data_IF_649104301148
#
_entry.id   IF_649104301148
#
_cell.length_a   1.000
_cell.length_b   1.000
_cell.length_c   1.000
_cell.angle_alpha   90.00
_cell.angle_beta   90.00
_cell.angle_gamma   90.00
#
_symmetry.space_group_name_H-M   'P 1'
#
loop_
_entity.id
_entity.type
_entity.pdbx_description
1 polymer ?
#
# COMPACT_ATOMS: atom_id res chain seq x y z
N UNK A 1 -19.39 -2.71 -1.80
CA UNK A 1 -19.61 -2.30 -3.04
C UNK A 1 -19.83 -0.63 -2.99
N UNK A 2 -19.07 0.26 -3.22
CA UNK A 2 -19.19 1.34 -3.63
C UNK A 2 -20.60 1.72 -3.88
N UNK A 3 -20.93 3.17 -3.34
CA UNK A 3 -22.67 4.08 -4.24
C UNK A 3 -22.28 4.47 -5.15
N UNK A 4 -23.78 4.07 -6.04
CA UNK A 4 -23.23 5.19 -7.05
C UNK A 4 -22.82 6.33 -6.82
N UNK A 5 -22.90 7.13 -6.22
CA UNK A 5 -22.34 8.11 -6.03
C UNK A 5 -20.82 8.18 -5.67
N UNK A 6 -20.63 7.57 -4.32
CA UNK A 6 -18.74 7.49 -4.56
C UNK A 6 -17.79 6.75 -5.73
N UNK A 7 -18.98 6.17 -6.83
CA UNK A 7 -18.05 5.68 -8.12
C UNK A 7 -17.77 6.89 -9.02
N UNK A 8 -19.14 7.47 -8.75
CA UNK A 8 -19.06 9.04 -9.69
C UNK A 8 -17.98 9.88 -9.06
N UNK A 9 -17.78 10.00 -7.89
CA UNK A 9 -16.87 11.08 -7.34
C UNK A 9 -15.40 10.31 -7.60
N UNK A 10 -15.14 9.05 -7.77
CA UNK A 10 -13.73 8.88 -7.90
C UNK A 10 -13.68 8.53 -9.07
N UNK A 11 -14.71 8.84 -10.20
CA UNK A 11 -14.25 9.06 -11.42
C UNK A 11 -13.92 10.80 -11.91
N UNK A 12 -14.61 11.43 -11.62
CA UNK A 12 -14.49 12.74 -11.46
C UNK A 12 -13.30 13.24 -10.55
N UNK A 13 -13.04 12.71 -10.14
CA UNK A 13 -11.34 13.08 -9.43
C UNK A 13 -10.45 12.53 -9.96
N UNK A 14 -10.40 11.41 -10.55
CA UNK A 14 -9.36 10.70 -12.07
C UNK A 14 -9.67 11.86 -12.59
N UNK A 15 -10.65 12.37 -13.45
CA UNK A 15 -10.76 12.82 -14.43
C UNK A 15 -10.08 14.29 -14.62
N UNK A 16 -10.40 14.53 -13.45
CA UNK A 16 -9.63 16.49 -12.73
C UNK A 16 -8.20 15.97 -12.08
N UNK A 17 -7.48 15.17 -11.96
CA UNK A 17 -6.00 14.31 -11.71
C UNK A 17 -5.38 14.34 -12.85
N UNK A 18 -5.82 14.03 -14.28
CA UNK A 18 -5.76 13.63 -15.35
C UNK A 18 -5.36 14.87 -16.35
N UNK A 19 -6.67 15.56 -15.97
CA UNK A 19 -6.80 16.79 -17.18
C UNK A 19 -5.65 18.29 -16.12
N UNK A 20 -5.11 17.83 -14.69
CA UNK A 20 -4.33 18.83 -14.11
C UNK A 20 -2.82 17.93 -14.35
N UNK A 21 -2.54 17.26 -15.22
CA UNK A 21 -1.01 16.52 -15.27
C UNK A 21 -0.94 16.85 -16.53
N UNK A 22 -2.40 16.80 -17.67
CA UNK A 22 -2.10 16.61 -19.13
C UNK A 22 -2.06 18.60 -19.66
N UNK A 23 -2.05 19.40 -18.44
CA UNK A 23 -2.14 20.98 -18.91
C UNK A 23 -1.70 21.45 -17.79
N UNK A 24 -1.86 21.76 -16.66
CA UNK A 24 -1.19 22.64 -15.56
C UNK A 24 0.08 22.32 -15.15
N UNK A 25 0.25 21.04 -14.92
CA UNK A 25 1.39 20.76 -14.55
C UNK A 25 2.88 20.64 -15.50
N UNK A 26 1.72 19.87 -16.67
CA UNK A 26 2.61 19.88 -17.88
C UNK A 26 3.66 21.09 -18.53
N UNK A 27 2.75 22.40 -18.41
CA UNK A 27 3.16 23.70 -18.76
C UNK A 27 3.95 24.10 -17.77
N UNK A 28 4.16 23.78 -16.49
CA UNK A 28 5.30 24.07 -15.77
C UNK A 28 6.57 22.95 -15.80
N UNK A 29 6.24 21.77 -16.06
CA UNK A 29 7.56 21.13 -16.10
C UNK A 29 8.07 20.83 -17.49
N UNK A 30 7.46 21.75 -18.38
CA UNK A 30 8.01 21.46 -19.67
C UNK A 30 9.19 22.24 -20.23
N UNK A 31 10.28 21.52 -20.29
CA UNK A 31 11.95 22.28 -20.32
C UNK A 31 12.68 21.93 -19.41
N UNK A 32 12.38 21.76 -18.07
CA UNK A 32 12.85 21.14 -16.47
C UNK A 32 13.80 20.02 -16.94
N UNK A 33 14.93 19.50 -16.18
CA UNK A 33 15.59 18.55 -16.40
C UNK A 33 15.09 17.44 -15.47
N UNK A 34 15.09 16.42 -15.93
CA UNK A 34 14.50 15.20 -15.20
C UNK A 34 15.56 14.68 -13.87
N UNK A 35 16.81 14.98 -14.31
CA UNK A 35 17.42 14.53 -13.29
C UNK A 35 17.70 15.30 -12.16
N UNK A 36 16.59 16.74 -12.20
CA UNK A 36 17.14 17.74 -10.74
C UNK A 36 15.52 17.18 -10.17
N UNK A 37 15.01 15.73 -9.54
CA UNK A 37 14.08 15.65 -8.92
C UNK A 37 13.81 16.50 -7.85
N UNK A 38 14.48 16.90 -7.18
CA UNK A 38 14.35 18.11 -6.06
C UNK A 38 13.39 19.45 -6.43
N UNK A 39 13.90 19.85 -7.82
CA UNK A 39 13.75 20.71 -8.30
C UNK A 39 12.07 20.61 -9.06
N UNK A 40 11.81 19.45 -9.34
CA UNK A 40 10.31 19.23 -9.91
C UNK A 40 9.76 18.86 -8.86
N UNK A 41 9.43 18.29 -7.88
CA UNK A 41 9.28 17.93 -6.65
C UNK A 41 8.49 19.41 -5.81
N UNK A 42 9.30 20.51 -6.02
CA UNK A 42 9.59 22.04 -5.39
C UNK A 42 8.43 22.39 -6.03
N UNK A 43 8.82 22.70 -7.94
CA UNK A 43 7.78 23.43 -8.77
C UNK A 43 6.32 22.50 -8.69
N UNK A 44 6.38 21.37 -8.14
CA UNK A 44 5.07 20.97 -7.91
C UNK A 44 4.24 21.32 -6.69
N UNK A 45 4.66 21.77 -5.51
CA UNK A 45 4.44 21.85 -4.38
C UNK A 45 4.29 23.06 -4.53
N UNK A 46 4.80 23.85 -5.16
CA UNK A 46 4.96 25.63 -5.15
C UNK A 46 3.55 25.77 -6.02
N UNK A 47 3.14 24.72 -7.36
CA UNK A 47 2.00 25.08 -8.17
C UNK A 47 0.87 24.78 -7.81
N UNK A 48 0.83 24.05 -7.06
CA UNK A 48 -0.26 23.71 -5.92
C UNK A 48 -0.58 24.53 -5.00
N UNK A 49 0.62 25.02 -4.05
CA UNK A 49 0.42 26.16 -2.62
C UNK A 49 -0.57 25.77 -1.49
N UNK A 50 -0.96 24.60 -1.96
CA UNK A 50 -1.79 24.37 -0.57
C UNK A 50 -1.03 23.38 0.15
N UNK A 51 -1.47 22.73 1.73
CA UNK A 51 -0.88 22.17 2.36
C UNK A 51 -1.42 20.69 2.14
N UNK A 52 -2.05 20.55 1.80
CA UNK A 52 -2.37 19.15 1.65
C UNK A 52 -3.12 18.68 0.06
N UNK A 53 -2.29 19.66 -0.51
CA UNK A 53 -2.32 19.33 -2.57
C UNK A 53 -3.61 18.85 -2.69
N UNK A 54 -4.85 19.64 -2.30
CA UNK A 54 -5.99 19.94 -2.75
C UNK A 54 -6.04 21.09 -3.89
N UNK A 55 -5.14 21.24 -4.68
CA UNK A 55 -5.60 22.48 -5.56
C UNK A 55 -5.41 21.39 -6.86
N UNK A 56 -3.99 20.25 -7.45
CA UNK A 56 -4.20 19.59 -8.10
C UNK A 56 -4.13 18.27 -8.00
N UNK A 57 -4.32 17.81 -6.65
CA UNK A 57 -4.58 15.99 -6.26
C UNK A 57 -3.41 15.66 -6.21
N UNK A 58 -3.25 15.29 -4.57
CA UNK A 58 -1.77 14.53 -4.25
C UNK A 58 -1.50 13.40 -5.09
N UNK A 59 -2.17 13.05 -5.63
CA UNK A 59 -2.21 11.68 -6.70
C UNK A 59 -1.82 12.26 -8.57
N UNK A 60 -2.05 13.33 -8.55
CA UNK A 60 -1.58 14.35 -9.51
C UNK A 60 0.01 14.75 -9.53
N UNK A 61 0.12 15.10 -8.27
CA UNK A 61 1.86 15.31 -8.04
C UNK A 61 2.57 14.28 -7.81
N UNK A 62 2.03 12.98 -7.15
CA UNK A 62 2.85 12.13 -6.93
C UNK A 62 2.60 11.17 -8.28
N UNK A 63 2.12 11.06 -9.02
CA UNK A 63 2.17 10.80 -10.39
C UNK A 63 3.22 11.10 -11.04
N UNK A 64 3.65 12.35 -11.37
CA UNK A 64 4.05 13.27 -12.14
C UNK A 64 5.71 12.97 -11.38
N UNK A 65 5.78 13.24 -9.84
CA UNK A 65 6.93 12.73 -9.44
C UNK A 65 7.70 11.70 -9.59
N UNK A 66 6.83 10.19 -9.49
CA UNK A 66 7.34 9.06 -9.65
C UNK A 66 7.59 9.08 -11.20
N UNK A 67 6.71 9.62 -11.96
CA UNK A 67 6.46 9.11 -13.60
C UNK A 67 8.53 10.31 -14.18
N UNK A 68 8.58 11.26 -13.35
CA UNK A 68 9.70 11.78 -13.58
C UNK A 68 11.11 11.01 -12.99
N UNK A 69 11.35 10.48 -12.30
CA UNK A 69 12.25 9.53 -11.40
C UNK A 69 12.35 8.07 -12.09
N UNK A 70 11.55 7.90 -12.90
CA UNK A 70 11.53 6.62 -13.86
C UNK A 70 11.92 7.00 -14.94
N UNK A 71 11.89 8.39 -15.83
CA UNK A 71 12.47 8.78 -16.94
C UNK A 71 13.81 9.10 -16.68
N UNK A 72 14.05 9.55 -15.37
CA UNK A 72 15.49 9.97 -15.49
C UNK A 72 16.37 8.54 -15.34
N UNK A 73 15.47 7.24 -14.49
CA UNK A 73 16.53 6.62 -14.64
C UNK A 73 16.75 5.90 -15.92
N UNK A 74 15.70 5.77 -16.66
CA UNK A 74 15.61 4.99 -18.07
C UNK A 74 16.58 6.14 -18.50
N UNK A 75 16.50 7.31 -19.10
CA UNK A 75 17.67 7.97 -19.64
C UNK A 75 18.56 7.65 -19.36
N UNK A 76 19.05 7.68 -18.30
CA UNK A 76 20.68 6.96 -16.87
C UNK A 76 20.95 5.58 -17.72
N UNK A 77 19.84 4.55 -18.23
CA UNK A 77 20.48 3.38 -18.55
C UNK A 77 20.54 2.55 -17.38
N UNK A 78 19.66 2.88 -16.13
CA UNK A 78 19.52 2.24 -15.24
C UNK A 78 18.58 2.14 -14.31
N UNK A 79 18.24 0.80 -13.76
CA UNK A 79 16.76 0.38 -12.74
C UNK A 79 16.44 1.53 -12.14
N UNK A 80 15.06 1.79 -11.97
CA UNK A 80 14.68 2.60 -11.10
C UNK A 80 15.02 2.70 -9.49
N UNK A 81 15.03 1.23 -9.08
CA UNK A 81 15.64 0.68 -7.50
C UNK A 81 16.99 1.20 -7.30
N UNK A 82 17.89 1.44 -8.68
CA UNK A 82 19.33 1.87 -8.55
C UNK A 82 19.48 3.27 -8.47
N UNK A 83 18.54 3.92 -9.06
CA UNK A 83 18.28 5.75 -8.74
C UNK A 83 17.78 5.81 -7.84
N UNK A 84 17.05 5.67 -7.44
CA UNK A 84 16.56 5.63 -5.90
C UNK A 84 17.31 5.34 -4.80
N UNK A 85 17.59 4.11 -4.90
CA UNK A 85 18.38 3.62 -3.78
C UNK A 85 19.90 3.94 -3.79
N UNK A 86 20.33 4.58 -4.84
CA UNK A 86 21.93 4.86 -5.15
C UNK A 86 22.79 3.19 -5.19
N UNK A 87 23.80 2.66 -4.51
CA UNK A 87 24.83 2.56 -4.70
C UNK A 87 24.73 1.33 -4.02
N UNK A 88 23.58 1.42 -2.34
CA UNK A 88 23.57 0.71 -1.80
C UNK A 88 21.74 -0.02 -1.76
N UNK A 89 21.13 0.32 -2.81
CA UNK A 89 19.99 -0.28 -3.25
C UNK A 89 19.70 -1.64 -3.88
N UNK A 90 20.00 -2.82 -3.00
CA UNK A 90 20.19 -3.96 -3.74
C UNK A 90 19.78 -5.19 -2.51
N UNK A 91 18.98 -4.88 -1.85
CA UNK A 91 18.68 -5.61 -0.71
C UNK A 91 17.14 -5.49 -0.64
N UNK A 92 16.34 -6.94 -1.09
CA UNK A 92 14.97 -6.55 -0.49
C UNK A 92 14.62 -6.71 0.43
N UNK A 93 13.29 -5.77 0.40
CA UNK A 93 12.84 -5.73 1.98
C UNK A 93 12.01 -6.98 2.54
N UNK A 94 11.67 -7.33 3.73
CA UNK A 94 11.37 -8.58 4.34
C UNK A 94 9.51 -8.04 3.69
N UNK A 95 8.46 -8.76 2.95
CA UNK A 95 7.49 -8.47 2.31
C UNK A 95 6.44 -8.01 3.73
N UNK A 96 6.11 -6.99 3.82
CA UNK A 96 4.88 -6.87 5.05
C UNK A 96 3.15 -7.45 4.32
N UNK A 97 2.37 -8.06 4.25
CA UNK A 97 1.31 -8.75 3.85
C UNK A 97 0.48 -8.69 4.64
N UNK A 98 -0.72 -7.48 4.37
CA UNK A 98 -1.92 -6.88 5.28
C UNK A 98 -3.01 -8.40 4.71
N UNK A 99 -3.39 -9.07 6.10
CA UNK A 99 -4.60 -10.19 5.83
C UNK A 99 -5.55 -10.04 6.55
N UNK A 100 -5.73 -9.10 7.85
CA UNK A 100 -7.06 -8.57 8.21
C UNK A 100 -7.08 -6.94 8.33
N UNK A 101 -8.22 -6.84 7.95
CA UNK A 101 -8.68 -5.32 7.72
C UNK A 101 -9.62 -4.92 8.51
N UNK A 102 -9.58 -3.91 9.41
CA UNK A 102 -10.26 -3.09 10.28
C UNK A 102 -10.67 -1.44 9.85
N UNK A 103 -10.71 -0.58 11.42
CA UNK A 103 -11.25 0.55 10.83
C UNK A 103 -12.06 0.95 9.79
N UNK A 104 -11.34 1.90 8.98
CA UNK A 104 -11.20 2.74 8.26
C UNK A 104 -11.81 1.74 6.79
N UNK A 105 -10.69 0.83 6.66
CA UNK A 105 -10.38 0.10 5.76
C UNK A 105 -11.36 -1.48 5.33
N UNK A 106 -12.83 -1.30 6.73
CA UNK A 106 -13.10 -2.57 6.61
C UNK A 106 -14.44 -1.83 7.52
N UNK A 107 -15.81 -2.45 7.48
CA UNK A 107 -17.12 -2.11 7.98
C UNK A 107 -17.40 -3.59 9.11
N UNK A 108 -16.47 -3.40 10.33
CA UNK A 108 -16.35 -4.17 11.17
C UNK A 108 -15.96 -3.61 12.49
N UNK A 109 -15.93 -4.27 13.63
CA UNK A 109 -15.70 -4.14 14.58
C UNK A 109 -14.59 -3.79 15.48
N UNK A 110 -13.52 -3.82 14.47
CA UNK A 110 -12.27 -3.66 14.56
C UNK A 110 -11.36 -2.04 14.67
N UNK A 111 -10.75 -1.30 15.73
CA UNK A 111 -10.14 -0.27 15.58
C UNK A 111 -9.09 -0.10 14.87
N UNK A 112 -8.16 -1.42 14.61
CA UNK A 112 -6.78 -1.57 13.77
C UNK A 112 -7.23 -1.38 12.33
N UNK A 113 -6.45 -0.71 11.45
CA UNK A 113 -6.98 -0.79 9.98
C UNK A 113 -6.11 -2.01 9.64
N UNK A 114 -5.37 -2.56 9.94
CA UNK A 114 -4.68 -3.52 9.30
C UNK A 114 -3.76 -4.06 10.11
N UNK A 115 -3.62 -5.57 9.69
CA UNK A 115 -3.17 -6.65 10.59
C UNK A 115 -2.36 -7.32 9.54
N UNK A 116 -0.77 -7.25 9.50
CA UNK A 116 -0.09 -7.74 8.44
C UNK A 116 1.09 -8.97 9.04
N UNK A 117 1.16 -9.46 8.37
CA UNK A 117 2.67 -10.74 8.26
C UNK A 117 3.55 -10.51 7.65
N UNK A 118 4.80 -10.79 8.63
CA UNK A 118 6.07 -10.76 7.76
C UNK A 118 6.93 -12.12 7.92
N UNK A 119 7.11 -12.45 6.99
CA UNK A 119 8.48 -13.61 6.58
C UNK A 119 9.71 -13.61 6.94
N UNK A 120 9.78 -13.43 8.17
CA UNK A 120 11.22 -12.68 8.44
C UNK A 120 12.25 -13.58 8.85
N UNK A 121 11.41 -15.18 8.66
CA UNK A 121 11.96 -16.75 8.76
C UNK A 121 12.90 -17.35 6.88
N UNK A 122 12.06 -16.58 6.13
CA UNK A 122 12.13 -16.71 4.86
C UNK A 122 13.67 -16.23 4.18
N UNK A 123 14.36 -17.55 3.56
CA UNK A 123 15.63 -17.66 3.16
C UNK A 123 15.81 -16.37 1.67
N UNK A 124 14.93 -16.70 0.94
CA UNK A 124 14.30 -15.72 -0.39
C UNK A 124 12.54 -14.60 -0.05
N UNK A 125 12.90 -13.94 -0.96
CA UNK A 125 11.58 -12.95 -1.24
C UNK A 125 10.82 -14.29 -1.98
N UNK A 126 11.00 -15.16 -2.79
CA UNK A 126 9.97 -16.11 -2.98
C UNK A 126 9.28 -17.08 -2.41
N UNK A 127 10.35 -17.58 -1.12
CA UNK A 127 9.69 -18.38 -0.17
C UNK A 127 8.77 -17.45 0.51
N UNK A 128 9.27 -16.08 1.11
CA UNK A 128 8.18 -15.10 2.05
C UNK A 128 6.61 -15.01 1.01
N UNK A 129 7.02 -14.88 -0.02
CA UNK A 129 6.02 -14.62 -0.30
C UNK A 129 4.84 -16.04 -0.52
N UNK A 130 5.66 -17.44 -0.89
CA UNK A 130 4.97 -18.45 -0.40
C UNK A 130 4.14 -18.43 0.53
N UNK A 131 5.26 -18.58 1.81
CA UNK A 131 4.45 -18.42 3.62
C UNK A 131 3.42 -17.75 3.38
N UNK A 132 3.46 -16.30 3.22
CA UNK A 132 2.90 -15.29 3.01
C UNK A 132 1.19 -16.00 2.33
N UNK A 133 1.27 -16.67 1.28
CA UNK A 133 0.06 -16.63 0.63
C UNK A 133 -0.83 -18.21 1.32
N UNK A 134 0.69 -19.14 1.98
CA UNK A 134 0.08 -20.58 2.82
C UNK A 134 -0.79 -20.11 3.51
N UNK A 135 -0.41 -18.69 4.39
CA UNK A 135 -0.64 -18.87 5.98
C UNK A 135 -2.34 -17.91 5.41
N UNK A 136 -2.48 -16.94 3.91
CA UNK A 136 -3.37 -16.31 3.90
C UNK A 136 -4.52 -17.78 3.64
N UNK A 137 -4.08 -18.57 3.21
CA UNK A 137 -5.01 -19.38 2.51
C UNK A 137 -5.69 -20.27 3.83
N UNK A 138 -4.79 -20.88 4.88
CA UNK A 138 -4.95 -21.14 6.27
C UNK A 138 -5.83 -20.22 6.69
N UNK A 139 -5.77 -19.04 7.40
CA UNK A 139 -6.92 -18.02 7.92
C UNK A 139 -8.01 -18.14 7.07
N UNK A 140 -8.08 -18.06 5.93
CA UNK A 140 -9.61 -17.82 5.29
C UNK A 140 -10.36 -19.50 5.74
N UNK A 141 -9.52 -20.37 5.61
CA UNK A 141 -10.29 -21.66 6.20
C UNK A 141 -10.30 -21.39 7.97
N UNK A 142 -9.67 -21.19 8.71
CA UNK A 142 -9.34 -21.06 10.35
C UNK A 142 -11.36 -19.65 10.16
N UNK A 143 -10.72 -18.83 9.58
CA UNK A 143 -11.99 -17.82 10.02
C UNK A 143 -13.40 -18.38 9.34
N UNK A 144 -13.68 -19.28 8.33
CA UNK A 144 -14.88 -19.90 7.62
C UNK A 144 -15.57 -20.80 9.03
N UNK A 145 -14.38 -22.10 9.51
CA UNK A 145 -14.74 -22.67 10.58
C UNK A 145 -15.02 -22.53 11.82
N UNK A 146 -14.42 -21.33 12.29
CA UNK A 146 -15.29 -20.07 13.34
C UNK A 146 -16.55 -19.50 13.41
N UNK A 147 -16.79 -19.84 12.16
CA UNK A 147 -18.07 -19.17 11.65
C UNK A 147 -18.19 -17.49 11.33
N UNK A 148 -16.66 -16.88 11.08
CA UNK A 148 -16.58 -15.46 10.91
C UNK A 148 -16.51 -15.33 9.25
N UNK A 149 -16.95 -13.95 8.72
CA UNK A 149 -16.76 -13.64 7.58
C UNK A 149 -15.44 -13.65 6.83
N UNK A 150 -15.74 -13.82 5.37
CA UNK A 150 -14.06 -14.47 5.03
C UNK A 150 -14.34 -13.43 3.87
N UNK A 151 -15.39 -12.26 3.74
CA UNK A 151 -15.00 -11.07 3.20
C UNK A 151 -13.79 -10.20 2.61
N UNK A 152 -13.21 -9.67 1.58
CA UNK A 152 -12.27 -9.08 2.03
C UNK A 152 -12.44 -7.42 2.08
N UNK A 153 -11.47 -6.23 2.79
CA UNK A 153 -11.89 -5.29 2.55
C UNK A 153 -10.93 -4.42 1.74
N UNK A 154 -10.51 -2.94 1.62
CA UNK A 154 -10.39 -2.51 0.47
C UNK A 154 -8.69 -2.98 0.06
N UNK A 155 -8.20 -3.36 1.10
CA UNK A 155 -7.17 -3.76 0.56
C UNK A 155 -6.23 -5.29 0.44
N UNK A 156 -7.52 -6.11 0.85
CA UNK A 156 -7.27 -7.34 0.47
C UNK A 156 -7.06 -8.18 1.27
N UNK A 157 -7.42 -7.77 2.83
CA UNK A 157 -7.21 -8.64 3.74
C UNK A 157 -8.63 -8.66 4.38
N UNK A 158 -9.10 -9.56 5.16
CA UNK A 158 -10.29 -10.88 5.51
C UNK A 158 -11.20 -9.15 6.50
N UNK A 159 -11.88 -9.33 6.57
CA UNK A 159 -12.75 -8.00 7.31
C UNK A 159 -13.97 -8.79 8.28
N UNK A 160 -13.43 -9.82 9.30
CA UNK A 160 -14.13 -10.33 10.21
C UNK A 160 -14.65 -9.40 11.15
N UNK A 161 -16.18 -9.66 12.16
CA UNK A 161 -16.32 -8.97 13.32
C UNK A 161 -15.79 -9.91 14.21
N UNK A 162 -14.26 -9.56 14.80
CA UNK A 162 -13.65 -9.78 16.18
C UNK A 162 -13.61 -9.12 16.83
N UNK A 163 -13.84 -9.10 18.32
CA UNK A 163 -14.01 -8.55 19.36
C UNK A 163 -12.77 -7.47 20.22
N UNK A 164 -11.41 -8.19 19.51
CA UNK A 164 -10.49 -7.27 19.98
C UNK A 164 -9.41 -7.51 19.12
N UNK A 165 -8.66 -6.75 18.82
CA UNK A 165 -7.12 -7.03 18.57
C UNK A 165 -6.61 -8.23 18.48
N UNK A 166 -6.38 -8.51 20.00
CA UNK A 166 -5.48 -9.49 20.36
C UNK A 166 -6.42 -11.09 20.17
N UNK A 167 -7.39 -10.99 19.80
CA UNK A 167 -8.49 -11.90 18.62
C UNK A 167 -7.90 -12.21 17.43
N UNK A 168 -7.68 -11.12 16.85
CA UNK A 168 -7.22 -11.22 15.60
C UNK A 168 -5.68 -11.65 15.30
N UNK A 169 -5.06 -11.55 16.62
CA UNK A 169 -3.39 -11.35 16.57
C UNK A 169 -3.14 -13.36 16.79
N UNK A 170 -4.37 -13.66 17.88
CA UNK A 170 -4.65 -15.13 17.86
C UNK A 170 -4.88 -15.99 16.88
N UNK A 171 -5.98 -15.57 15.99
CA UNK A 171 -6.42 -16.10 14.79
C UNK A 171 -5.07 -16.11 13.91
N UNK A 172 -4.29 -14.99 13.71
CA UNK A 172 -2.98 -14.94 12.74
C UNK A 172 -2.08 -16.45 13.07
N UNK A 173 -1.62 -16.39 14.62
CA UNK A 173 -0.56 -17.11 15.05
C UNK A 173 -1.36 -18.82 14.85
N UNK A 174 -2.53 -19.15 15.03
CA UNK A 174 -3.18 -20.60 14.52
C UNK A 174 -2.75 -20.58 13.28
N UNK A 175 -3.40 -19.51 12.36
CA UNK A 175 -3.28 -19.86 10.70
C UNK A 175 -1.71 -20.29 10.61
N UNK A 176 -0.72 -19.20 11.13
CA UNK A 176 0.70 -20.05 10.93
C UNK A 176 0.64 -21.45 11.10
N UNK A 177 0.94 -21.51 12.54
CA UNK A 177 1.25 -22.95 13.04
C UNK A 177 0.25 -24.14 12.27
N UNK A 178 -1.36 -23.58 11.55
CA UNK A 178 -1.71 -24.80 11.16
C UNK A 178 -1.22 -25.00 9.38
N UNK A 179 -0.78 -23.52 9.01
CA UNK A 179 0.41 -23.84 7.58
C UNK A 179 1.61 -24.67 7.73
N UNK A 180 2.06 -25.26 9.00
CA UNK A 180 3.41 -25.91 9.08
C UNK A 180 4.30 -24.39 9.14
N UNK A 181 4.30 -23.45 9.79
CA UNK A 181 5.02 -22.59 10.27
C UNK A 181 5.46 -22.33 11.73
N UNK A 182 6.46 -21.77 12.05
CA UNK A 182 6.94 -22.08 13.34
C UNK A 182 6.52 -20.32 13.91
N UNK A 183 6.22 -19.94 14.49
CA UNK A 183 5.54 -18.39 15.20
C UNK A 183 6.95 -17.68 15.01
N UNK A 184 7.84 -18.04 15.15
CA UNK A 184 9.64 -17.52 14.96
C UNK A 184 9.89 -16.85 13.86
N UNK A 185 9.27 -17.62 12.91
CA UNK A 185 9.78 -17.60 11.17
C UNK A 185 8.69 -16.49 10.65
N UNK A 186 7.67 -16.01 11.62
CA UNK A 186 6.82 -14.90 10.86
C UNK A 186 6.31 -13.90 12.56
N UNK A 187 7.05 -12.66 11.84
CA UNK A 187 6.61 -11.68 13.09
C UNK A 187 4.97 -10.89 12.32
N UNK A 188 4.53 -10.32 13.43
CA UNK A 188 3.03 -9.52 13.02
C UNK A 188 3.06 -8.41 13.61
N UNK A 189 2.56 -7.13 13.14
CA UNK A 189 2.49 -5.84 12.92
C UNK A 189 1.06 -5.52 12.62
N UNK A 190 0.73 -4.13 12.60
CA UNK A 190 -0.55 -3.52 12.87
C UNK A 190 -0.18 -2.28 12.20
N UNK A 191 -0.74 -1.18 12.06
CA UNK A 191 -1.51 0.03 11.80
C UNK A 191 -2.61 0.77 11.43
N UNK A 192 -2.52 1.41 12.48
CA UNK A 192 -3.50 2.67 12.47
C UNK A 192 -3.25 3.96 12.23
N UNK A 193 -4.28 4.36 11.13
CA UNK A 193 -3.49 6.12 10.62
C UNK A 193 -4.32 7.05 11.53
N UNK A 194 -3.84 8.26 12.46
CA UNK A 194 -4.91 8.58 12.58
C UNK A 194 -6.07 9.51 11.79
N UNK A 195 -6.92 9.03 12.43
CA UNK A 195 -8.05 9.67 11.36
C UNK A 195 -8.36 11.05 12.02
N UNK A 196 -8.12 11.70 10.61
CA UNK A 196 -8.09 13.35 10.82
C UNK A 196 -9.57 13.70 10.01
#
# INVERSE_FOLDING_TARGET
>A
LLSRRQRQMCIRDRERAVTNVNTRISDRLCGCNALEQREIDHILKEADGTENKSKYGANAILGVSLAVARAAAEGLGIPLYRYVGGVNGKVLPVPMMNVINGGCHAKNSIDFQEFMIMPVGAESLSEGIQMCAEIYQQLKKTLAEKEYATGVGDEGGFAPNLNSAEEALALLQEATQLAGYEPGAVSYTHLTLPTT
#
